data_IF_286894737953
#
_entry.id   IF_286894737953
#
_cell.length_a   1.000
_cell.length_b   1.000
_cell.length_c   1.000
_cell.angle_alpha   90.00
_cell.angle_beta   90.00
_cell.angle_gamma   90.00
#
_symmetry.space_group_name_H-M   'P 1'
#
loop_
_entity.id
_entity.type
_entity.pdbx_description
1 polymer ?
#
# COMPACT_ATOMS: atom_id res chain seq x y z
N UNK A 1 34.20 -5.34 2.95
CA UNK A 1 33.70 -5.10 1.59
C UNK A 1 32.42 -4.32 1.54
N UNK A 2 32.53 -2.89 1.40
CA UNK A 2 31.78 -1.98 1.07
C UNK A 2 31.00 -2.51 -0.21
N UNK A 3 29.00 -2.51 0.85
CA UNK A 3 28.03 -2.24 -0.28
C UNK A 3 28.59 -1.19 -0.64
N UNK A 4 27.63 -0.89 -1.98
CA UNK A 4 27.70 0.57 -2.87
C UNK A 4 26.76 -0.42 -4.11
N UNK A 5 25.51 0.49 -3.39
CA UNK A 5 23.58 0.57 -4.64
C UNK A 5 23.97 0.91 -5.81
N UNK A 6 23.89 -0.21 -6.39
CA UNK A 6 24.51 -0.53 -7.89
C UNK A 6 23.82 -0.72 -9.05
N UNK A 7 23.26 -0.18 -10.03
CA UNK A 7 22.32 -0.32 -10.95
C UNK A 7 22.42 -0.74 -12.26
N UNK A 8 21.66 -1.33 -13.12
CA UNK A 8 22.34 -1.98 -14.56
C UNK A 8 22.68 -0.91 -15.19
N UNK A 9 21.82 0.22 -14.87
CA UNK A 9 22.51 1.68 -16.11
C UNK A 9 23.76 1.68 -15.48
N UNK A 10 23.85 1.80 -14.13
CA UNK A 10 25.21 1.95 -13.78
C UNK A 10 26.71 1.24 -13.96
N UNK A 11 26.21 -0.12 -14.37
CA UNK A 11 26.91 -1.09 -14.79
C UNK A 11 27.22 -0.91 -15.98
N UNK A 12 25.87 -0.67 -16.96
CA UNK A 12 26.28 -0.32 -18.28
C UNK A 12 27.15 0.21 -18.63
N UNK A 13 27.28 1.85 -17.86
CA UNK A 13 27.60 2.95 -18.13
C UNK A 13 29.55 2.59 -17.84
N UNK A 14 29.82 1.74 -16.94
CA UNK A 14 31.16 1.40 -16.66
C UNK A 14 31.38 0.47 -17.82
N UNK A 15 31.05 -0.11 -18.19
CA UNK A 15 31.40 -1.20 -19.56
C UNK A 15 31.59 -0.27 -20.28
N UNK A 16 30.67 0.44 -21.09
CA UNK A 16 30.56 1.57 -22.21
C UNK A 16 32.07 2.29 -21.51
N UNK A 17 32.76 3.10 -20.77
CA UNK A 17 33.74 3.50 -19.97
C UNK A 17 35.22 2.79 -20.37
N UNK A 18 34.98 1.30 -19.96
CA UNK A 18 35.94 0.33 -20.65
C UNK A 18 36.09 0.05 -21.72
N UNK A 19 34.75 0.02 -22.88
CA UNK A 19 35.09 -0.36 -23.95
C UNK A 19 35.85 1.09 -25.07
N UNK A 20 34.90 2.46 -24.43
CA UNK A 20 36.02 3.90 -24.78
C UNK A 20 37.59 3.88 -24.37
N UNK A 21 37.92 3.31 -23.33
CA UNK A 21 39.25 3.25 -23.12
C UNK A 21 40.06 2.15 -24.17
N UNK A 22 39.56 0.72 -24.83
CA UNK A 22 39.97 -0.02 -24.61
C UNK A 22 39.86 0.38 -26.24
N UNK A 23 39.08 0.84 -26.90
CA UNK A 23 38.78 1.99 -28.36
C UNK A 23 40.28 2.78 -28.61
N UNK A 24 40.74 3.37 -27.64
CA UNK A 24 41.55 4.60 -27.56
C UNK A 24 42.76 4.20 -26.86
N UNK A 25 42.65 3.53 -26.52
CA UNK A 25 44.13 2.91 -25.38
C UNK A 25 45.10 1.36 -25.84
N UNK A 26 44.11 0.50 -26.14
CA UNK A 26 44.31 -0.67 -26.83
C UNK A 26 44.09 -1.92 -25.17
N UNK A 27 44.58 -2.81 -25.08
CA UNK A 27 44.82 -3.63 -23.78
C UNK A 27 43.15 -4.28 -23.53
N UNK A 28 43.51 -5.26 -22.88
CA UNK A 28 42.38 -6.74 -22.11
C UNK A 28 41.27 -5.86 -21.51
N UNK A 29 40.19 -6.24 -22.04
CA UNK A 29 38.98 -5.69 -21.53
C UNK A 29 38.75 -6.23 -20.25
N UNK A 30 39.42 -7.02 -19.71
CA UNK A 30 38.86 -7.78 -18.52
C UNK A 30 39.77 -7.10 -17.65
N UNK A 31 41.23 -6.38 -17.79
CA UNK A 31 42.14 -5.14 -16.86
C UNK A 31 41.52 -3.74 -17.15
N UNK A 32 40.70 -3.25 -17.99
CA UNK A 32 40.13 -2.10 -17.85
C UNK A 32 38.43 -2.52 -17.18
N UNK A 33 38.30 -3.31 -17.11
CA UNK A 33 36.97 -3.24 -16.51
C UNK A 33 36.90 -3.61 -14.96
N UNK A 34 38.32 -3.56 -14.19
CA UNK A 34 38.73 -3.63 -13.03
C UNK A 34 39.66 -2.29 -12.85
N UNK A 35 39.88 -1.62 -14.03
CA UNK A 35 40.21 -0.25 -13.80
C UNK A 35 39.54 0.92 -13.61
N UNK A 36 38.20 0.31 -14.42
CA UNK A 36 37.42 1.33 -14.39
C UNK A 36 36.18 1.43 -13.15
N UNK A 37 35.79 0.22 -12.59
CA UNK A 37 35.30 -0.75 -11.51
C UNK A 37 36.10 0.60 -9.84
N UNK A 38 37.21 0.53 -10.03
CA UNK A 38 38.29 0.71 -8.98
C UNK A 38 38.09 2.72 -8.79
N UNK A 39 38.67 2.91 -10.27
CA UNK A 39 37.98 4.43 -10.37
C UNK A 39 36.52 4.55 -9.77
N UNK A 40 35.59 3.81 -9.86
CA UNK A 40 34.04 4.49 -9.75
C UNK A 40 33.73 3.40 -8.10
N UNK A 41 35.60 3.66 -7.01
CA UNK A 41 35.09 2.93 -5.87
C UNK A 41 35.24 1.74 -5.22
N UNK A 42 34.97 0.82 -6.48
CA UNK A 42 34.95 -1.19 -6.05
C UNK A 42 35.96 -1.27 -6.04
N UNK A 43 36.63 -2.13 -5.29
CA UNK A 43 37.88 -2.81 -5.34
C UNK A 43 38.05 -3.73 -6.56
N UNK A 44 37.52 -4.31 -7.35
CA UNK A 44 37.53 -5.37 -8.67
C UNK A 44 35.95 -4.77 -9.35
N UNK A 45 35.86 -6.04 -10.67
CA UNK A 45 34.89 -5.94 -11.30
C UNK A 45 33.85 -6.76 -10.63
N UNK A 46 34.60 -7.44 -10.05
CA UNK A 46 33.54 -8.98 -9.74
C UNK A 46 32.55 -8.28 -8.48
N UNK A 47 33.24 -7.17 -7.65
CA UNK A 47 32.18 -6.31 -6.35
C UNK A 47 31.17 -5.60 -6.99
N UNK A 48 31.83 -4.60 -8.10
CA UNK A 48 30.37 -4.46 -9.06
C UNK A 48 29.03 -5.27 -9.26
N UNK A 49 29.77 -6.52 -9.72
CA UNK A 49 28.64 -7.33 -10.09
C UNK A 49 28.20 -8.37 -9.00
N UNK A 50 28.32 -7.93 -7.86
CA UNK A 50 28.22 -8.68 -6.31
C UNK A 50 27.48 -7.47 -5.56
N UNK A 51 27.64 -6.25 -5.79
CA UNK A 51 26.47 -5.08 -5.49
C UNK A 51 25.79 -5.03 -6.31
N UNK A 52 25.41 -5.05 -7.61
CA UNK A 52 24.30 -5.10 -8.24
C UNK A 52 23.50 -5.99 -7.98
N UNK A 53 24.19 -7.43 -7.90
CA UNK A 53 23.35 -8.80 -7.78
C UNK A 53 22.57 -8.17 -6.19
N UNK A 54 23.00 -8.06 -5.32
CA UNK A 54 22.61 -7.52 -3.74
C UNK A 54 21.75 -6.69 -4.06
N UNK A 55 21.57 -5.71 -4.86
CA UNK A 55 21.07 -4.45 -4.92
C UNK A 55 19.43 -4.87 -6.24
N UNK A 56 19.74 -5.92 -7.02
CA UNK A 56 18.84 -6.58 -7.47
C UNK A 56 17.69 -7.84 -6.54
N UNK A 57 18.85 -7.60 -5.80
CA UNK A 57 18.00 -8.59 -4.37
C UNK A 57 17.10 -8.01 -3.51
N UNK A 58 17.84 -6.96 -3.23
CA UNK A 58 16.87 -6.36 -2.16
C UNK A 58 15.61 -5.52 -3.23
N UNK A 59 15.56 -5.16 -4.22
CA UNK A 59 14.46 -4.40 -5.02
C UNK A 59 13.42 -5.69 -5.03
N UNK A 60 13.91 -7.46 -5.23
CA UNK A 60 12.69 -8.13 -5.72
C UNK A 60 12.20 -8.45 -4.29
N UNK A 61 12.72 -8.42 -3.23
CA UNK A 61 12.56 -8.77 -1.69
C UNK A 61 11.83 -7.73 -1.28
N UNK A 62 11.55 -5.93 -2.36
CA UNK A 62 10.74 -5.28 -1.90
C UNK A 62 9.37 -5.13 -3.31
N UNK A 63 9.23 -6.09 -4.45
CA UNK A 63 8.67 -6.21 -5.10
C UNK A 63 7.33 -6.02 -4.70
N UNK A 64 6.06 -5.86 -5.14
CA UNK A 64 4.70 -5.94 -5.51
C UNK A 64 4.68 -7.49 -4.94
N UNK A 65 5.38 -8.27 -5.75
CA UNK A 65 4.78 -10.11 -6.11
C UNK A 65 5.52 -10.40 -4.53
N UNK A 66 6.72 -10.03 -3.91
CA UNK A 66 7.53 -10.62 -2.45
C UNK A 66 5.93 -9.96 -1.64
N UNK A 67 5.35 -9.06 -1.48
CA UNK A 67 4.75 -8.42 -0.67
C UNK A 67 3.60 -9.26 -0.56
N UNK A 68 2.90 -9.70 -1.83
CA UNK A 68 1.53 -10.87 -2.17
C UNK A 68 2.20 -12.06 -1.31
N UNK A 69 3.05 -12.81 -2.14
CA UNK A 69 3.61 -13.51 -1.45
C UNK A 69 3.78 -13.69 0.37
N UNK A 70 4.12 -12.49 0.63
CA UNK A 70 4.00 -12.17 2.27
C UNK A 70 2.64 -12.46 2.97
N UNK A 71 1.91 -11.36 2.65
CA UNK A 71 0.43 -11.76 2.67
C UNK A 71 -0.06 -12.96 2.52
N UNK A 72 -0.20 -13.79 2.07
CA UNK A 72 -0.95 -14.76 1.38
C UNK A 72 -0.24 -15.33 2.51
N UNK A 73 1.02 -15.40 3.00
CA UNK A 73 1.65 -16.48 4.13
C UNK A 73 1.19 -16.83 5.36
N UNK A 74 0.57 -14.85 5.79
CA UNK A 74 0.56 -14.43 7.02
C UNK A 74 -1.09 -15.09 7.20
N UNK A 75 -1.89 -15.04 5.78
CA UNK A 75 -3.55 -15.52 5.71
C UNK A 75 -3.08 -17.32 6.13
N UNK A 76 -2.65 -18.08 5.32
CA UNK A 76 -2.46 -19.18 5.59
C UNK A 76 -2.15 -19.76 6.96
N UNK A 77 -1.68 -18.87 8.05
CA UNK A 77 -0.90 -18.96 9.44
C UNK A 77 -2.33 -18.29 9.93
N UNK A 78 -3.02 -18.11 9.86
CA UNK A 78 -4.64 -17.22 10.11
C UNK A 78 -3.79 -15.91 11.13
N UNK A 79 -2.78 -15.49 10.06
CA UNK A 79 -2.41 -14.01 10.77
C UNK A 79 -2.83 -13.20 10.07
N UNK A 80 -3.30 -12.11 10.80
CA UNK A 80 -3.96 -10.56 10.70
C UNK A 80 -2.50 -9.58 9.87
N UNK A 81 -2.16 -9.26 8.69
CA UNK A 81 -1.02 -8.68 8.33
C UNK A 81 -1.65 -6.98 7.58
N UNK A 82 -0.93 -6.40 8.01
CA UNK A 82 -1.33 -4.87 6.84
C UNK A 82 0.41 -4.34 6.75
N UNK A 83 0.48 -4.24 5.16
CA UNK A 83 1.01 -3.64 4.64
C UNK A 83 0.95 -2.89 3.42
N UNK A 84 1.45 -1.54 3.48
CA UNK A 84 1.67 -0.90 2.59
C UNK A 84 3.09 -0.61 1.71
N UNK A 85 3.00 -0.39 0.57
CA UNK A 85 4.30 -0.87 -0.41
C UNK A 85 5.07 0.65 -0.26
N UNK A 86 6.58 0.76 -0.43
CA UNK A 86 6.61 2.14 -0.61
C UNK A 86 7.09 2.65 -1.88
N UNK A 87 7.90 3.33 -2.04
CA UNK A 87 8.62 3.94 -3.17
C UNK A 87 8.88 3.12 -4.47
N UNK A 88 9.92 2.10 -3.79
CA UNK A 88 10.18 0.80 -4.74
C UNK A 88 9.60 0.15 -4.91
N UNK A 89 8.17 0.15 -5.06
CA UNK A 89 7.46 -0.98 -5.76
C UNK A 89 6.60 0.43 -6.60
N UNK A 90 6.40 1.30 -6.83
CA UNK A 90 5.92 1.84 -7.37
C UNK A 90 5.90 3.48 -7.43
N UNK A 91 6.87 3.93 -8.43
CA UNK A 91 7.08 5.62 -7.88
C UNK A 91 5.92 6.62 -8.29
N UNK A 92 4.38 6.03 -8.40
CA UNK A 92 4.10 7.09 -8.32
C UNK A 92 2.26 6.91 -7.30
N UNK A 93 2.55 5.53 -7.15
CA UNK A 93 1.04 5.84 -5.88
C UNK A 93 1.46 4.40 -5.16
N UNK A 94 1.24 4.65 -3.57
CA UNK A 94 1.50 3.17 -2.60
C UNK A 94 0.55 2.37 -2.57
N UNK A 95 0.28 0.80 -2.51
CA UNK A 95 -0.70 -0.28 -2.56
C UNK A 95 -0.27 -0.71 -0.99
N UNK A 96 -1.67 -0.65 -1.01
CA UNK A 96 -2.01 -1.78 0.34
C UNK A 96 -2.12 -2.88 0.44
N UNK A 97 -1.53 -3.30 1.02
CA UNK A 97 -2.06 -5.39 1.14
C UNK A 97 -2.64 -5.92 2.45
N UNK A 98 -3.90 -6.57 2.54
CA UNK A 98 -4.15 -7.25 4.21
C UNK A 98 -4.35 -8.54 4.25
N UNK A 99 -4.14 -9.45 5.10
CA UNK A 99 -4.56 -10.86 5.29
C UNK A 99 -5.63 -10.17 6.42
N UNK A 100 -6.70 -11.37 6.30
CA UNK A 100 -7.56 -10.97 7.89
C UNK A 100 -7.76 -12.16 8.97
N UNK A 101 -6.65 -13.58 8.44
CA UNK A 101 -6.71 -14.31 9.36
C UNK A 101 -8.16 -15.35 9.52
N UNK A 102 -8.83 -14.96 8.37
CA UNK A 102 -10.46 -15.89 8.30
C UNK A 102 -10.56 -16.40 6.81
N UNK A 103 -9.20 -16.22 6.23
CA UNK A 103 -9.25 -17.25 4.84
C UNK A 103 -9.56 -16.33 3.96
N UNK A 104 -9.64 -14.68 4.25
CA UNK A 104 -9.42 -13.39 3.17
C UNK A 104 -8.00 -12.61 3.36
N UNK A 105 -7.58 -12.47 1.86
CA UNK A 105 -7.03 -11.16 1.74
C UNK A 105 -6.26 -10.31 0.54
N UNK A 106 -6.25 -9.43 0.27
CA UNK A 106 -6.46 -8.37 -0.96
C UNK A 106 -5.49 -7.19 -1.12
N UNK A 107 -5.59 -6.96 -2.11
CA UNK A 107 -4.62 -5.89 -2.67
C UNK A 107 -5.64 -4.72 -2.93
N UNK A 108 -5.08 -3.16 -2.63
CA UNK A 108 -5.93 -2.15 -2.86
C UNK A 108 -4.94 -1.20 -3.38
N UNK A 109 -5.58 -0.41 -3.97
CA UNK A 109 -4.91 0.67 -4.64
C UNK A 109 -6.03 2.24 -3.70
N UNK A 110 -5.39 2.44 -2.74
CA UNK A 110 -5.44 3.60 -1.71
C UNK A 110 -6.54 5.08 -2.63
N UNK A 111 -5.95 5.72 -3.99
CA UNK A 111 -5.78 6.66 -4.42
C UNK A 111 -7.24 6.40 -5.73
N UNK A 112 -6.78 5.17 -6.28
CA UNK A 112 -7.63 4.57 -7.04
C UNK A 112 -9.36 4.32 -6.72
N UNK A 113 -8.92 4.18 -5.27
CA UNK A 113 -10.36 3.39 -4.75
C UNK A 113 -10.62 1.82 -5.29
N UNK A 114 -9.82 1.49 -5.76
CA UNK A 114 -9.93 -0.10 -6.53
C UNK A 114 -9.65 -0.93 -5.44
N UNK A 115 -10.38 -2.24 -5.76
CA UNK A 115 -9.67 -3.31 -5.01
C UNK A 115 -9.10 -4.90 -6.04
N UNK A 116 -8.41 -5.92 -5.26
CA UNK A 116 -8.05 -7.16 -6.03
C UNK A 116 -8.15 -8.18 -4.85
N UNK A 117 -8.91 -9.13 -5.26
CA UNK A 117 -8.95 -10.00 -4.06
C UNK A 117 -7.67 -11.07 -3.78
N UNK A 118 -6.55 -11.48 -3.19
CA UNK A 118 -5.86 -12.09 -3.44
C UNK A 118 -6.11 -13.99 -2.86
N UNK A 119 -7.08 -13.76 -1.87
CA UNK A 119 -7.60 -14.97 -1.19
C UNK A 119 -9.08 -14.84 -0.56
N UNK A 120 -10.35 -15.56 -1.43
CA UNK A 120 -11.43 -15.57 -0.43
C UNK A 120 -11.79 -16.86 -0.21
N UNK A 121 -12.56 -16.50 0.95
CA UNK A 121 -12.41 -18.09 1.97
C UNK A 121 -11.37 -19.73 1.72
N UNK A 122 -10.10 -18.87 1.70
CA UNK A 122 -8.85 -19.77 1.90
C UNK A 122 -8.50 -20.54 0.69
N UNK A 123 -9.21 -19.60 -0.73
CA UNK A 123 -8.86 -19.86 -2.23
C UNK A 123 -7.97 -18.70 -2.15
N UNK A 124 -6.63 -19.10 -2.66
CA UNK A 124 -5.76 -18.22 -3.21
C UNK A 124 -6.48 -17.83 -4.53
N UNK A 125 -6.43 -16.68 -4.92
CA UNK A 125 -6.65 -15.84 -6.31
C UNK A 125 -4.88 -15.62 -6.91
N UNK A 126 -5.52 -15.29 -8.21
CA UNK A 126 -4.20 -15.04 -9.27
C UNK A 126 -4.02 -13.78 -9.76
N UNK A 127 -4.22 -12.50 -9.16
CA UNK A 127 -4.42 -11.69 -9.71
C UNK A 127 -3.21 -11.59 -10.80
N UNK A 128 -4.32 -10.51 -12.26
CA UNK A 128 -3.35 -9.92 -13.11
C UNK A 128 -2.12 -8.89 -13.06
N UNK A 129 -0.95 -9.14 -12.73
CA UNK A 129 0.26 -8.29 -12.30
C UNK A 129 1.30 -8.24 -13.85
N UNK A 130 1.54 -7.30 -14.49
CA UNK A 130 2.27 -7.06 -14.90
C UNK A 130 3.53 -6.10 -14.37
N UNK A 131 4.70 -6.48 -14.51
CA UNK A 131 5.99 -5.52 -13.79
C UNK A 131 6.69 -5.26 -14.30
N UNK A 132 6.44 -4.42 -15.48
CA UNK A 132 7.46 -3.58 -16.59
C UNK A 132 7.98 -2.73 -15.92
N UNK A 133 9.43 -3.08 -16.35
CA UNK A 133 10.84 -1.88 -15.90
C UNK A 133 10.48 -0.26 -15.21
N UNK A 134 9.12 0.18 -16.21
CA UNK A 134 9.26 1.54 -15.83
C UNK A 134 7.42 1.35 -15.61
N UNK A 135 6.95 0.54 -15.23
CA UNK A 135 5.45 0.14 -15.51
C UNK A 135 5.10 -0.64 -14.25
N UNK A 136 4.20 -0.52 -13.31
CA UNK A 136 3.57 -1.66 -12.95
C UNK A 136 1.73 -1.54 -13.13
N UNK A 137 1.58 -2.34 -13.99
CA UNK A 137 -0.46 -2.89 -14.29
C UNK A 137 -0.56 -3.78 -13.16
N UNK A 138 -1.52 -3.36 -12.81
CA UNK A 138 -2.10 -4.31 -11.95
C UNK A 138 -4.41 -3.73 -12.81
N UNK A 139 -4.49 -5.25 -12.94
CA UNK A 139 -5.87 -5.58 -13.56
C UNK A 139 -6.69 -5.44 -12.42
N UNK A 140 -6.99 -4.39 -12.07
CA UNK A 140 -8.42 -4.62 -10.79
C UNK A 140 -9.62 -5.10 -10.80
N UNK A 141 -10.09 -5.52 -10.31
CA UNK A 141 -11.35 -6.17 -10.16
C UNK A 141 -12.14 -5.64 -9.96
N UNK A 142 -12.67 -4.66 -9.08
CA UNK A 142 -13.84 -3.41 -8.84
C UNK A 142 -13.18 -1.98 -7.97
N UNK A 143 -14.04 -2.00 -6.89
CA UNK A 143 -14.15 -0.72 -6.15
C UNK A 143 -13.97 -1.48 -4.82
N UNK A 144 -13.54 -0.76 -3.42
CA UNK A 144 -14.22 -0.60 -2.33
C UNK A 144 -14.10 0.91 -1.37
N UNK A 145 -14.80 0.29 -0.51
CA UNK A 145 -15.06 1.43 0.72
C UNK A 145 -15.19 0.99 2.06
N UNK A 146 -14.28 1.85 2.56
CA UNK A 146 -14.68 1.43 4.30
C UNK A 146 -15.94 2.23 5.18
N UNK A 147 -16.68 1.48 5.18
CA UNK A 147 -18.10 2.07 6.14
C UNK A 147 -18.29 1.09 7.61
N UNK A 148 -17.86 1.93 8.61
CA UNK A 148 -18.01 1.71 9.90
C UNK A 148 -17.02 0.76 9.73
N UNK A 149 -17.48 -0.77 10.42
CA UNK A 149 -17.20 -1.83 10.78
C UNK A 149 -16.92 -2.95 8.94
N UNK A 150 -17.42 -1.72 8.56
CA UNK A 150 -16.94 -2.82 7.30
C UNK A 150 -16.69 -2.47 5.97
N UNK A 151 -15.98 -3.72 5.01
CA UNK A 151 -15.15 -3.45 3.86
C UNK A 151 -16.23 -3.63 2.88
N UNK A 152 -16.58 -2.77 2.45
CA UNK A 152 -17.33 -2.69 1.10
C UNK A 152 -16.52 -3.02 -0.23
N UNK A 153 -17.15 -4.21 -0.71
CA UNK A 153 -16.50 -4.11 -2.09
C UNK A 153 -17.98 -4.05 -3.30
N UNK A 154 -17.40 -4.01 -4.30
CA UNK A 154 -18.54 -3.51 -6.18
C UNK A 154 -17.12 -4.13 -6.90
N UNK A 155 -17.16 -5.47 -6.96
CA UNK A 155 -16.13 -6.66 -7.83
C UNK A 155 -16.95 -6.59 -9.06
N UNK A 156 -16.36 -6.73 -10.50
CA UNK A 156 -16.44 -7.76 -11.52
C UNK A 156 -16.52 -9.15 -11.38
N UNK A 157 -16.25 -9.60 -9.88
CA UNK A 157 -15.84 -11.15 -9.43
C UNK A 157 -16.60 -12.11 -9.11
N UNK A 158 -17.38 -12.88 -10.13
CA UNK A 158 -18.68 -13.88 -10.21
C UNK A 158 -19.08 -14.50 -8.32
N UNK A 159 -18.10 -14.67 -7.84
CA UNK A 159 -18.16 -15.40 -6.19
C UNK A 159 -18.56 -13.96 -4.94
N UNK A 160 -17.84 -12.72 -5.22
CA UNK A 160 -17.85 -11.80 -4.58
C UNK A 160 -18.76 -10.83 -4.83
N UNK A 161 -19.20 -10.23 -6.26
CA UNK A 161 -19.67 -9.28 -6.14
C UNK A 161 -19.96 -8.38 -6.21
N UNK A 162 -20.91 -7.49 -5.37
CA UNK A 162 -21.13 -6.44 -4.66
C UNK A 162 -21.69 -6.93 -3.34
N UNK A 163 -20.86 -6.83 -1.94
CA UNK A 163 -21.44 -7.04 -0.64
C UNK A 163 -20.52 -6.22 0.30
N UNK A 164 -21.07 -5.73 1.68
CA UNK A 164 -20.62 -5.65 2.67
C UNK A 164 -19.75 -6.84 3.65
N UNK A 165 -18.48 -6.62 4.10
CA UNK A 165 -17.81 -7.70 4.95
C UNK A 165 -17.69 -7.15 6.57
N UNK A 166 -17.61 -8.06 7.45
CA UNK A 166 -17.58 -7.36 8.62
C UNK A 166 -15.94 -8.33 9.01
N UNK A 167 -15.94 -8.19 10.37
CA UNK A 167 -14.48 -8.64 10.93
C UNK A 167 -13.41 -8.65 10.72
N UNK A 168 -13.03 -7.97 9.52
CA UNK A 168 -11.97 -7.26 9.01
C UNK A 168 -11.60 -6.80 9.83
N UNK A 169 -10.21 -6.34 9.49
CA UNK A 169 -9.22 -5.31 10.42
C UNK A 169 -9.56 -4.24 9.85
N UNK A 170 -10.65 -3.34 9.81
CA UNK A 170 -10.49 -2.05 9.50
C UNK A 170 -10.16 -0.91 9.97
N UNK A 171 -10.35 -0.81 10.97
CA UNK A 171 -8.94 0.37 11.77
C UNK A 171 -7.53 0.33 11.46
N UNK A 172 -7.20 -0.97 11.58
CA UNK A 172 -6.05 -0.89 10.71
C UNK A 172 -5.42 -0.41 9.21
N UNK A 173 -6.85 -0.57 8.80
CA UNK A 173 -6.55 -0.26 7.46
C UNK A 173 -7.16 1.64 7.12
N UNK A 174 -7.57 1.54 8.06
CA UNK A 174 -8.28 3.09 8.03
C UNK A 174 -6.54 4.32 8.30
N UNK A 175 -6.38 3.70 9.78
CA UNK A 175 -4.32 3.83 9.75
C UNK A 175 -3.42 4.36 8.67
N UNK A 176 -3.40 2.93 7.93
CA UNK A 176 -2.98 3.26 6.70
C UNK A 176 -3.40 3.98 5.39
N UNK A 177 -4.13 4.19 5.20
CA UNK A 177 -5.11 5.15 4.38
C UNK A 177 -4.62 6.36 4.56
N UNK A 178 -4.88 7.10 5.80
CA UNK A 178 -5.35 8.22 6.64
C UNK A 178 -3.82 8.81 6.07
N UNK A 179 -2.89 8.88 5.74
CA UNK A 179 -1.25 9.57 5.24
C UNK A 179 -1.42 9.66 3.68
N UNK A 180 -2.08 8.32 3.14
CA UNK A 180 -1.90 8.20 1.46
C UNK A 180 -2.85 8.87 0.88
N UNK A 181 -3.84 9.69 1.30
CA UNK A 181 -4.95 10.57 0.69
C UNK A 181 -4.14 11.64 0.30
N UNK A 182 -4.28 12.52 -1.06
CA UNK A 182 -4.01 13.34 -1.59
C UNK A 182 -4.47 14.69 -0.53
N UNK A 183 -3.61 15.64 -0.23
CA UNK A 183 -3.69 16.69 1.08
C UNK A 183 -5.61 17.50 0.17
N UNK A 184 -6.06 17.61 -0.46
CA UNK A 184 -7.32 18.08 -1.25
C UNK A 184 -8.25 17.29 -0.89
N UNK A 185 -7.94 16.50 -0.42
CA UNK A 185 -9.36 15.31 0.28
C UNK A 185 -8.96 15.69 1.79
N UNK A 186 -8.01 15.49 2.20
CA UNK A 186 -7.62 16.10 4.04
C UNK A 186 -8.85 17.69 3.73
N UNK A 187 -8.69 18.51 2.95
CA UNK A 187 -9.32 19.83 3.28
C UNK A 187 -10.79 19.54 2.87
N UNK A 188 -11.36 18.87 2.06
CA UNK A 188 -12.61 18.38 1.62
C UNK A 188 -13.60 17.47 2.89
N UNK A 189 -12.73 16.76 3.47
CA UNK A 189 -12.84 16.26 4.52
C UNK A 189 -12.84 16.94 6.05
N UNK A 190 -12.22 17.97 6.01
CA UNK A 190 -11.64 18.88 7.50
C UNK A 190 -13.03 19.56 7.22
N UNK A 191 -13.63 19.92 5.85
CA UNK A 191 -14.48 21.34 6.10
C UNK A 191 -16.21 20.55 5.47
N UNK A 192 -16.23 19.31 5.02
CA UNK A 192 -17.45 18.52 4.43
C UNK A 192 -17.55 17.73 6.00
N UNK A 193 -18.95 17.95 6.20
CA UNK A 193 -19.78 16.80 6.75
C UNK A 193 -20.50 16.11 5.94
N UNK A 194 -20.02 15.68 4.27
CA UNK A 194 -21.27 15.56 3.78
C UNK A 194 -21.61 14.29 3.78
N UNK A 195 -20.75 13.11 4.31
CA UNK A 195 -21.21 11.70 5.33
C UNK A 195 -22.09 11.74 6.44
N UNK A 196 -21.82 12.80 7.23
CA UNK A 196 -22.21 12.48 8.66
C UNK A 196 -23.33 12.48 8.53
N UNK A 197 -23.99 11.46 9.47
CA UNK A 197 -24.99 11.10 9.90
C UNK A 197 -25.61 11.75 11.33
N UNK A 198 -26.81 11.97 11.51
CA UNK A 198 -27.65 11.93 13.28
C UNK A 198 -27.16 10.89 13.78
N UNK A 199 -26.43 11.24 15.09
CA UNK A 199 -26.54 9.79 16.35
C UNK A 199 -28.07 9.16 17.12
N UNK A 200 -28.81 8.85 15.52
CA UNK A 200 -29.84 8.14 16.48
C UNK A 200 -29.92 7.36 17.46
N UNK A 201 -30.79 7.15 18.58
CA UNK A 201 -31.07 5.86 18.98
C UNK A 201 -30.58 4.62 18.53
N UNK A 202 -31.46 4.11 17.59
CA UNK A 202 -31.34 3.21 16.50
C UNK A 202 -29.16 2.89 16.31
N UNK A 203 -28.65 4.04 15.84
CA UNK A 203 -27.18 4.21 15.11
C UNK A 203 -26.25 3.64 17.03
N UNK A 204 -27.08 4.55 17.80
CA UNK A 204 -25.86 4.29 19.48
C UNK A 204 -26.06 3.56 19.43
N UNK A 205 -27.25 2.09 19.62
CA UNK A 205 -27.51 0.86 19.86
C UNK A 205 -26.60 -0.24 18.57
N UNK A 206 -26.42 0.25 17.70
CA UNK A 206 -25.57 -0.50 16.93
C UNK A 206 -24.28 -0.30 16.98
N UNK A 207 -23.99 0.94 16.64
CA UNK A 207 -22.41 1.53 17.15
C UNK A 207 -21.95 0.44 19.02
N UNK A 208 -22.81 0.40 19.85
CA UNK A 208 -23.13 0.10 21.05
C UNK A 208 -22.32 -1.58 20.89
N UNK A 209 -23.20 -2.00 20.07
CA UNK A 209 -22.39 -3.32 19.23
C UNK A 209 -21.28 -3.78 19.43
N UNK A 210 -21.03 -2.53 18.03
CA UNK A 210 -19.42 -2.41 17.84
C UNK A 210 -18.56 -2.08 18.44
N UNK A 211 -18.80 -2.13 20.15
CA UNK A 211 -18.15 -1.68 20.67
C UNK A 211 -17.46 0.07 21.28
N UNK A 212 -18.61 0.67 20.67
CA UNK A 212 -17.98 1.85 21.35
C UNK A 212 -19.00 2.12 22.74
N UNK A 213 -18.72 2.95 23.60
CA UNK A 213 -19.35 3.31 24.80
C UNK A 213 -20.57 4.19 24.61
N UNK A 214 -21.76 3.66 24.90
CA UNK A 214 -23.50 4.40 24.48
C UNK A 214 -23.72 5.72 25.32
N UNK A 215 -22.94 5.77 26.55
CA UNK A 215 -22.98 6.77 27.30
C UNK A 215 -22.18 7.92 26.66
N UNK A 216 -21.29 7.47 25.98
CA UNK A 216 -20.35 8.59 25.46
C UNK A 216 -21.17 9.23 24.12
N UNK A 217 -21.57 8.34 23.47
CA UNK A 217 -22.19 8.61 22.19
C UNK A 217 -23.52 9.38 22.06
N UNK A 218 -24.27 9.17 23.36
CA UNK A 218 -25.80 9.46 23.82
C UNK A 218 -25.51 11.13 24.18
N UNK A 219 -24.22 11.44 25.10
CA UNK A 219 -23.98 12.24 25.53
C UNK A 219 -23.09 13.68 24.33
N UNK A 220 -22.43 12.97 23.17
CA UNK A 220 -22.17 13.45 21.69
C UNK A 220 -23.49 14.04 21.06
N UNK A 221 -24.18 13.11 21.40
CA UNK A 221 -25.74 13.20 20.49
C UNK A 221 -26.47 14.86 20.82
N UNK A 222 -26.02 14.77 22.07
CA UNK A 222 -26.95 16.27 23.20
C UNK A 222 -25.97 17.35 22.48
N UNK A 223 -24.73 17.26 22.48
CA UNK A 223 -24.01 18.51 22.24
C UNK A 223 -23.93 18.45 20.34
N UNK A 224 -25.01 17.71 19.51
CA UNK A 224 -25.28 18.11 18.54
C UNK A 224 -23.88 17.40 17.71
N UNK A 225 -23.18 16.52 17.83
CA UNK A 225 -22.20 15.37 17.38
C UNK A 225 -22.98 14.78 16.41
N UNK A 226 -22.07 14.23 15.24
CA UNK A 226 -22.52 13.44 14.20
C UNK A 226 -22.20 12.52 14.26
N UNK A 227 -22.21 11.31 13.35
CA UNK A 227 -21.49 9.82 12.79
C UNK A 227 -20.35 9.99 11.87
N UNK A 228 -19.50 9.80 11.29
CA UNK A 228 -19.16 9.75 10.13
C UNK A 228 -18.80 8.19 9.69
N UNK A 229 -19.44 7.55 9.15
CA UNK A 229 -18.75 5.84 8.66
C UNK A 229 -17.70 6.05 8.05
N UNK A 230 -17.49 6.95 7.12
CA UNK A 230 -16.29 7.14 6.17
C UNK A 230 -15.01 6.98 7.67
N UNK A 231 -14.75 7.86 8.62
CA UNK A 231 -14.27 8.10 9.55
C UNK A 231 -14.24 7.20 10.70
N UNK A 232 -15.16 6.41 10.80
CA UNK A 232 -15.84 5.95 12.19
C UNK A 232 -15.70 6.30 12.91
N UNK A 233 -16.13 7.72 12.99
CA UNK A 233 -15.63 8.37 14.10
C UNK A 233 -16.50 9.62 14.51
N UNK A 234 -16.94 10.46 15.27
CA UNK A 234 -17.40 11.46 16.21
C UNK A 234 -17.48 13.16 15.82
N UNK A 235 -17.96 13.83 14.58
CA UNK A 235 -17.86 14.72 14.21
C UNK A 235 -18.66 15.47 15.14
N UNK A 236 -17.89 16.32 15.98
CA UNK A 236 -18.52 17.75 16.49
C UNK A 236 -19.09 18.73 15.86
N UNK A 237 -19.95 19.88 15.99
CA UNK A 237 -19.91 21.02 15.22
C UNK A 237 -19.26 22.45 15.53
N UNK A 238 -18.75 22.61 14.77
CA UNK A 238 -17.52 23.63 14.72
C UNK A 238 -18.34 24.90 15.92
N UNK A 239 -18.26 25.37 17.17
CA UNK A 239 -18.12 25.94 18.00
C UNK A 239 -18.52 27.33 16.79
N UNK A 240 -19.82 27.90 16.68
CA UNK A 240 -20.38 29.06 16.24
C UNK A 240 -19.97 29.77 17.35
N UNK A 241 -18.91 31.04 16.78
CA UNK A 241 -18.76 32.12 17.78
C UNK A 241 -20.50 33.03 18.39
N UNK A 242 -20.42 33.14 19.20
CA UNK A 242 -21.82 34.05 19.46
C UNK A 242 -21.86 35.61 18.75
N UNK A 243 -23.03 35.28 17.82
CA UNK A 243 -23.37 36.34 17.26
C UNK A 243 -23.26 37.72 17.93
N UNK A 244 -22.94 38.37 18.26
CA UNK A 244 -23.07 39.49 19.23
C UNK A 244 -23.26 41.09 18.44
#
# INVERSE_FOLDING_TARGET
MRFIPTTTAKVESLKKQAKRIQRNGGGRHADLLNRVARTAGYEHWHHVTLCQRETEGVKEDRSLRSTIAKILTLEERGQVGIVGTGSETSTTQPFLLFSTGLGDAWLLDPIGHKACCLMWRGERRSPTIRDEPERLEILWEGHYELRGAFFEVDLDHPLIGHRAIGGYPIDGLREFLLPAQPAEESIGQVFGQDDAVPLTPDLIRQLEHEGWQAEQLTAAARQGALYSPTRNGILFPSMQEPKF
#
